data_IF_402740123553
#
_entry.id   IF_402740123553
#
_cell.length_a   1.000
_cell.length_b   1.000
_cell.length_c   1.000
_cell.angle_alpha   90.00
_cell.angle_beta   90.00
_cell.angle_gamma   90.00
#
_symmetry.space_group_name_H-M   'P 1'
#
loop_
_entity.id
_entity.type
_entity.pdbx_description
1 polymer ?
#
# COMPACT_ATOMS: atom_id res chain seq x y z
N UNK A 1 -5.24 9.02 -29.47
CA UNK A 1 -4.33 9.03 -28.51
C UNK A 1 -3.15 10.43 -28.56
N UNK A 2 -2.40 10.51 -27.64
CA UNK A 2 -1.73 11.53 -27.09
C UNK A 2 -0.27 10.99 -27.61
N UNK A 3 0.62 10.90 -28.49
CA UNK A 3 2.29 10.25 -28.55
C UNK A 3 3.09 10.31 -27.84
N UNK A 4 2.59 11.80 -27.26
CA UNK A 4 4.11 12.14 -26.13
C UNK A 4 4.16 11.97 -24.93
N UNK A 5 2.66 11.19 -24.79
CA UNK A 5 2.08 10.26 -23.15
C UNK A 5 2.11 8.59 -23.47
N UNK A 6 2.79 8.12 -24.39
CA UNK A 6 2.66 7.03 -25.12
C UNK A 6 4.25 6.22 -25.27
N UNK A 7 4.21 5.15 -24.20
CA UNK A 7 5.54 4.52 -24.13
C UNK A 7 5.36 2.86 -25.00
N UNK A 8 6.44 2.33 -26.06
CA UNK A 8 6.07 1.82 -26.44
C UNK A 8 7.37 0.53 -26.14
N UNK A 9 7.41 -0.96 -26.50
CA UNK A 9 8.35 -1.48 -26.56
C UNK A 9 9.39 -1.53 -25.28
N UNK A 10 8.83 -0.67 -24.28
CA UNK A 10 10.22 -0.34 -23.23
C UNK A 10 9.91 -1.29 -21.78
N UNK A 11 11.08 -1.86 -21.12
CA UNK A 11 10.85 -2.83 -20.10
C UNK A 11 10.67 -2.38 -18.81
N UNK A 12 10.21 -1.01 -18.47
CA UNK A 12 10.10 -0.01 -17.28
C UNK A 12 9.13 1.07 -17.65
N UNK A 13 7.54 0.97 -17.48
CA UNK A 13 7.12 2.38 -17.58
C UNK A 13 6.52 3.06 -16.35
N UNK A 14 6.38 4.33 -15.95
CA UNK A 14 5.45 5.22 -15.29
C UNK A 14 3.88 4.92 -15.91
N UNK A 15 2.95 4.26 -14.61
CA UNK A 15 1.86 4.13 -15.51
C UNK A 15 0.93 4.60 -14.45
N UNK A 16 -0.08 5.50 -14.51
CA UNK A 16 -1.05 5.68 -13.29
C UNK A 16 -0.10 6.08 -11.54
N UNK A 17 0.86 6.23 -11.83
CA UNK A 17 1.57 6.59 -10.10
C UNK A 17 2.50 5.40 -9.87
N UNK A 18 2.67 4.19 -10.72
CA UNK A 18 3.27 3.14 -10.05
C UNK A 18 4.24 2.95 -11.32
N UNK A 19 5.33 2.27 -10.99
CA UNK A 19 6.14 1.33 -11.98
C UNK A 19 5.64 0.06 -12.90
N UNK A 20 5.50 -0.24 -13.87
CA UNK A 20 5.64 -1.40 -14.68
C UNK A 20 6.35 -2.08 -15.25
N UNK A 21 6.70 -3.02 -14.77
CA UNK A 21 8.03 -3.81 -15.47
C UNK A 21 7.10 -5.84 -15.62
N UNK A 22 8.41 -6.02 -16.50
CA UNK A 22 8.23 -7.40 -16.79
C UNK A 22 7.66 -8.45 -15.17
N UNK A 23 8.24 -7.90 -14.47
CA UNK A 23 8.15 -8.74 -13.28
C UNK A 23 7.17 -8.14 -12.28
N UNK A 24 6.37 -7.58 -12.76
CA UNK A 24 5.06 -6.84 -11.88
C UNK A 24 5.35 -5.31 -11.88
N UNK A 25 4.27 -5.08 -11.11
CA UNK A 25 3.91 -3.61 -10.80
C UNK A 25 4.33 -3.23 -9.54
N UNK A 26 5.19 -2.31 -9.08
CA UNK A 26 6.15 -1.73 -7.97
C UNK A 26 5.59 -0.31 -7.79
N UNK A 27 5.29 0.12 -6.30
CA UNK A 27 5.53 1.58 -6.46
C UNK A 27 6.23 2.39 -6.88
N UNK A 28 6.09 3.71 -7.02
CA UNK A 28 7.13 4.54 -7.13
C UNK A 28 7.41 5.42 -6.15
N UNK A 29 9.12 5.51 -6.15
CA UNK A 29 10.11 5.65 -5.00
C UNK A 29 9.67 6.78 -4.58
N UNK A 30 9.12 7.77 -5.41
CA UNK A 30 8.50 9.63 -5.06
C UNK A 30 7.62 9.08 -3.98
N UNK A 31 6.69 8.14 -4.38
CA UNK A 31 5.36 8.06 -3.39
C UNK A 31 5.92 7.60 -2.04
N UNK A 32 6.76 6.17 -2.09
CA UNK A 32 7.42 6.20 -0.89
C UNK A 32 8.23 7.23 -0.10
N UNK A 33 9.11 7.84 -0.69
CA UNK A 33 9.76 9.03 0.01
C UNK A 33 9.07 9.45 0.74
N UNK A 34 8.11 10.24 -0.13
CA UNK A 34 7.05 11.35 0.59
C UNK A 34 6.33 10.53 1.81
N UNK A 35 6.29 9.57 1.99
CA UNK A 35 5.78 8.96 3.29
C UNK A 35 6.71 8.87 4.40
N UNK A 36 7.72 8.44 3.74
CA UNK A 36 8.89 7.82 4.90
C UNK A 36 9.49 9.67 5.28
N UNK A 37 9.62 10.79 4.15
CA UNK A 37 9.91 12.05 5.02
C UNK A 37 9.26 12.72 5.66
N UNK A 38 7.69 12.12 5.71
CA UNK A 38 6.45 12.69 6.38
C UNK A 38 6.90 13.09 7.45
N UNK A 39 6.67 14.18 8.73
CA UNK A 39 6.84 13.96 10.18
C UNK A 39 5.11 13.44 10.39
N UNK A 40 5.77 13.21 12.04
CA UNK A 40 4.13 12.52 12.94
C UNK A 40 2.79 14.02 12.56
N UNK A 41 2.39 13.62 12.22
CA UNK A 41 0.88 14.57 11.95
C UNK A 41 0.98 15.09 12.72
N UNK A 42 0.93 16.46 12.82
CA UNK A 42 0.33 17.34 14.07
C UNK A 42 -1.31 17.61 14.38
N UNK A 43 -2.12 17.32 13.30
CA UNK A 43 -3.55 17.54 13.17
C UNK A 43 -4.54 16.74 12.15
N UNK A 44 -5.75 17.18 12.78
CA UNK A 44 -6.49 15.89 11.30
C UNK A 44 -6.31 16.48 9.79
N UNK A 45 -6.05 17.61 9.59
CA UNK A 45 -5.67 17.68 7.95
C UNK A 45 -4.71 17.01 7.64
N UNK A 46 -3.92 17.06 8.29
CA UNK A 46 -2.03 16.30 7.68
C UNK A 46 -2.45 14.35 8.28
N UNK A 47 -3.03 14.22 9.28
CA UNK A 47 -3.67 12.87 9.16
C UNK A 47 -4.50 12.50 8.09
N UNK A 48 -5.57 13.56 7.59
CA UNK A 48 -5.71 12.96 6.70
C UNK A 48 -5.14 12.77 4.65
N UNK A 49 -4.50 13.70 4.87
CA UNK A 49 -3.21 13.50 3.89
C UNK A 49 -2.65 12.43 3.77
N UNK A 50 -1.97 11.83 5.23
CA UNK A 50 -1.44 10.53 5.07
C UNK A 50 -2.26 9.32 4.82
N UNK A 51 -3.57 8.92 5.22
CA UNK A 51 -4.28 8.24 4.88
C UNK A 51 -4.36 8.79 3.58
N UNK A 52 -4.83 9.95 3.33
CA UNK A 52 -4.67 9.61 1.64
C UNK A 52 -3.85 9.21 0.63
N UNK A 53 -2.64 9.33 1.22
CA UNK A 53 -1.59 8.63 0.41
C UNK A 53 -1.09 7.44 0.29
N UNK A 54 -1.57 6.83 1.45
CA UNK A 54 -2.03 5.06 2.16
C UNK A 54 -2.86 4.47 1.11
N UNK A 55 -3.93 5.39 1.41
CA UNK A 55 -5.56 4.73 0.34
C UNK A 55 -4.67 4.74 -1.16
N UNK A 56 -3.67 5.95 -1.62
CA UNK A 56 -3.05 5.91 -3.08
C UNK A 56 -2.42 4.26 -3.10
N UNK A 57 -1.87 3.46 -2.23
CA UNK A 57 -0.82 2.36 -2.36
C UNK A 57 -1.53 1.58 -1.63
N UNK A 58 -3.09 1.03 -1.15
CA UNK A 58 -3.22 0.35 -0.30
C UNK A 58 -3.05 -1.06 -1.01
N UNK A 59 -3.42 -1.42 -2.02
CA UNK A 59 -2.83 -2.78 -2.66
C UNK A 59 -1.67 -3.37 -2.20
N UNK A 60 -0.58 -2.36 -1.92
CA UNK A 60 0.40 -3.25 -2.11
C UNK A 60 1.21 -3.46 0.05
N UNK A 61 -0.34 -2.56 0.84
CA UNK A 61 -0.03 -3.18 2.40
C UNK A 61 -1.25 -4.09 2.92
N UNK A 62 -0.29 -5.09 2.98
CA UNK A 62 -1.04 -5.84 3.87
C UNK A 62 -2.11 -5.72 4.96
N UNK A 63 -3.34 -5.63 5.30
CA UNK A 63 -3.84 -5.39 6.45
C UNK A 63 -3.75 -3.44 6.82
N UNK A 64 -3.70 -2.80 5.51
CA UNK A 64 -3.64 -1.39 6.02
C UNK A 64 -4.98 -0.58 6.93
N UNK A 65 -5.85 -1.26 7.05
CA UNK A 65 -7.08 -0.81 7.88
C UNK A 65 -6.78 -1.18 9.25
N UNK A 66 -5.97 -2.68 9.69
CA UNK A 66 -5.61 -2.95 10.99
C UNK A 66 -4.22 -1.99 11.46
N UNK A 67 -3.25 -1.69 10.34
CA UNK A 67 -2.22 -0.77 10.61
C UNK A 67 -2.68 0.83 11.11
N UNK A 68 -4.09 0.62 10.05
CA UNK A 68 -4.05 2.28 10.19
C UNK A 68 -5.43 2.81 11.20
N UNK A 69 -5.77 1.74 12.04
CA UNK A 69 -6.81 1.26 12.93
C UNK A 69 -6.43 2.20 13.98
N UNK A 70 -4.76 2.53 15.36
CA UNK A 70 -4.60 3.70 15.55
C UNK A 70 -5.11 4.97 16.02
N UNK A 71 -5.03 5.53 14.26
CA UNK A 71 -5.40 6.49 14.32
C UNK A 71 -6.79 6.96 13.96
N UNK A 72 -7.76 5.70 13.91
CA UNK A 72 -9.39 5.79 14.10
C UNK A 72 -9.80 7.31 15.21
N UNK A 73 -8.96 7.11 16.19
CA UNK A 73 -9.89 7.58 17.28
C UNK A 73 -9.54 9.31 17.26
N UNK A 74 -8.81 9.72 16.40
CA UNK A 74 -8.29 10.76 15.62
C UNK A 74 -8.92 11.63 14.77
N UNK A 75 -9.51 10.84 14.25
CA UNK A 75 -10.95 10.87 13.36
C UNK A 75 -12.28 11.29 13.87
N UNK A 76 -12.46 11.10 14.56
CA UNK A 76 -13.37 11.41 15.33
C UNK A 76 -13.70 12.54 15.35
N UNK A 77 -15.34 13.03 15.44
CA UNK A 77 -16.17 14.38 15.91
C UNK A 77 -15.28 14.95 17.10
N UNK A 78 -15.44 16.45 17.80
CA UNK A 78 -15.04 17.07 18.74
C UNK A 78 -14.46 16.14 19.56
N UNK A 79 -13.23 15.50 19.50
CA UNK A 79 -12.13 14.69 19.85
C UNK A 79 -10.61 15.63 19.68
N UNK A 80 -9.90 15.72 20.96
CA UNK A 80 -8.74 16.65 20.77
C UNK A 80 -7.50 15.64 20.21
N UNK A 81 -6.69 16.52 19.17
CA UNK A 81 -6.05 15.89 18.07
C UNK A 81 -4.72 15.25 19.26
N UNK A 82 -4.88 14.08 19.82
CA UNK A 82 -3.48 13.55 20.84
C UNK A 82 -2.66 12.82 19.97
N UNK A 83 -1.42 12.74 19.38
CA UNK A 83 -0.63 12.19 19.06
C UNK A 83 -0.21 11.05 19.89
N UNK A 84 -0.39 9.93 20.22
CA UNK A 84 -0.14 9.12 21.36
C UNK A 84 0.93 8.22 20.64
N UNK A 85 1.79 6.93 21.92
CA UNK A 85 2.61 6.27 21.36
C UNK A 85 1.88 5.17 20.95
N UNK A 86 0.88 4.76 20.31
CA UNK A 86 0.18 3.75 19.60
C UNK A 86 0.25 4.46 18.05
N UNK A 87 -0.37 5.37 18.14
CA UNK A 87 -0.07 6.27 17.06
C UNK A 87 1.36 6.43 16.16
N UNK A 88 2.00 6.54 17.32
CA UNK A 88 3.71 6.90 16.89
C UNK A 88 4.32 5.58 16.12
N UNK A 89 3.84 4.26 16.89
CA UNK A 89 4.10 3.14 16.41
C UNK A 89 3.61 2.51 15.76
N UNK A 90 2.27 2.77 15.25
CA UNK A 90 1.49 2.19 13.83
C UNK A 90 2.54 3.42 12.75
N UNK A 91 2.51 4.60 12.83
CA UNK A 91 2.88 5.44 11.68
C UNK A 91 4.55 4.86 11.52
N UNK A 92 5.47 4.04 12.62
CA UNK A 92 6.63 4.04 12.43
C UNK A 92 6.51 2.23 11.71
N UNK A 93 5.60 1.73 12.31
CA UNK A 93 5.59 0.24 11.18
C UNK A 93 5.19 0.54 10.18
N UNK A 94 4.56 1.11 9.62
CA UNK A 94 3.94 1.23 8.24
C UNK A 94 4.99 2.17 7.53
N UNK A 95 6.28 3.06 7.85
CA UNK A 95 7.39 3.15 6.70
C UNK A 95 8.02 2.62 7.29
N UNK A 96 8.46 1.91 7.97
CA UNK A 96 9.27 0.26 7.65
C UNK A 96 8.67 -0.40 6.99
N UNK A 97 7.45 -0.74 7.25
CA UNK A 97 7.17 -1.94 5.80
C UNK A 97 6.94 -1.44 4.63
N UNK A 98 7.11 -0.09 4.29
CA UNK A 98 7.33 0.91 2.92
C UNK A 98 8.58 0.81 2.70
N UNK A 99 9.75 0.48 3.38
CA UNK A 99 11.00 0.28 3.09
C UNK A 99 11.12 -1.13 2.16
N UNK A 100 10.60 -1.83 2.21
CA UNK A 100 11.02 -3.57 1.56
C UNK A 100 8.95 -3.37 1.00
N UNK A 101 8.85 -2.87 0.10
CA UNK A 101 7.27 -3.26 -0.50
C UNK A 101 7.31 -3.84 -1.68
N UNK A 102 6.29 -4.92 -1.41
CA UNK A 102 5.99 -6.08 -2.48
C UNK A 102 5.85 -5.84 -3.93
N UNK A 103 6.37 -6.56 -4.71
CA UNK A 103 6.36 -6.57 -6.09
C UNK A 103 4.32 -7.06 -6.23
N UNK A 104 3.86 -6.60 -7.43
CA UNK A 104 2.66 -7.11 -7.11
C UNK A 104 2.40 -8.06 -9.13
N UNK A 105 1.94 -8.71 -9.12
CA UNK A 105 1.63 -10.31 -10.42
C UNK A 105 0.62 -9.75 -10.86
N UNK A 106 0.51 -9.70 -12.15
CA UNK A 106 -1.27 -9.78 -12.98
C UNK A 106 -1.62 -11.16 -12.76
N UNK A 107 -2.60 -11.47 -12.40
CA UNK A 107 -3.36 -12.52 -11.79
C UNK A 107 -3.13 -13.68 -13.15
N UNK A 108 -3.23 -14.47 -13.75
CA UNK A 108 -2.47 -15.04 -14.94
C UNK A 108 -4.27 -16.24 -14.81
N UNK A 109 -5.00 -15.67 -15.65
CA UNK A 109 -6.41 -16.48 -16.02
C UNK A 109 -6.39 -17.61 -16.28
N UNK A 110 -7.42 -18.43 -16.03
CA UNK A 110 -7.45 -19.49 -15.76
C UNK A 110 -6.79 -20.44 -14.62
N UNK A 111 -5.59 -19.94 -13.90
CA UNK A 111 -4.75 -20.12 -13.03
C UNK A 111 -5.51 -20.34 -11.48
N UNK A 112 -5.07 -21.47 -10.86
CA UNK A 112 -5.89 -21.23 -9.14
C UNK A 112 -5.62 -19.71 -8.42
N UNK A 113 -5.97 -19.51 -7.75
CA UNK A 113 -5.80 -18.25 -6.75
C UNK A 113 -5.87 -19.03 -5.48
N UNK A 114 -5.01 -18.00 -4.63
CA UNK A 114 -4.77 -18.54 -3.01
C UNK A 114 -5.32 -17.45 -2.51
N UNK A 115 -5.93 -17.68 -1.57
CA UNK A 115 -6.73 -16.53 -0.86
C UNK A 115 -6.28 -16.50 0.67
N UNK A 116 -5.40 -15.74 1.38
CA UNK A 116 -4.81 -15.41 2.53
C UNK A 116 -5.98 -14.66 3.37
N UNK A 117 -6.68 -15.12 4.52
CA UNK A 117 -7.61 -14.46 5.53
C UNK A 117 -7.13 -14.20 6.68
N UNK A 118 -6.53 -12.55 6.99
CA UNK A 118 -6.14 -12.74 8.33
C UNK A 118 -7.13 -11.63 9.06
N UNK A 119 -7.52 -11.93 9.99
CA UNK A 119 -8.92 -11.11 11.10
C UNK A 119 -8.41 -10.77 12.27
N UNK A 120 -8.52 -9.82 12.64
CA UNK A 120 -8.10 -9.01 14.46
C UNK A 120 -9.28 -8.52 14.69
N UNK A 121 -9.44 -8.51 15.92
CA UNK A 121 -10.66 -7.62 16.69
C UNK A 121 -11.89 -6.19 15.97
N UNK A 122 -10.72 -5.70 14.92
CA UNK A 122 -11.25 -4.42 14.21
C UNK A 122 -11.14 -4.34 12.62
N UNK A 123 -10.53 -5.55 12.39
CA UNK A 123 -10.09 -5.46 10.63
C UNK A 123 -9.80 -6.58 10.87
N UNK A 124 -10.04 -7.17 8.77
CA UNK A 124 -9.72 -8.12 8.04
C UNK A 124 -8.36 -7.58 6.72
N UNK A 125 -7.71 -8.73 7.02
CA UNK A 125 -6.56 -8.47 5.91
C UNK A 125 -6.61 -9.19 5.07
N UNK A 126 -6.93 -9.21 3.61
CA UNK A 126 -7.10 -9.83 2.28
C UNK A 126 -5.53 -10.01 1.88
N UNK A 127 -5.05 -11.04 1.25
CA UNK A 127 -4.27 -11.14 0.37
C UNK A 127 -4.33 -12.51 -0.73
N UNK A 128 -4.13 -11.99 -1.95
CA UNK A 128 -4.24 -12.82 -2.85
C UNK A 128 -3.20 -13.10 -3.83
N UNK A 129 -2.62 -14.75 -3.70
CA UNK A 129 -1.45 -14.70 -4.46
C UNK A 129 -1.94 -15.80 -5.36
N UNK A 130 -0.62 -16.24 -6.36
CA UNK A 130 -0.73 -17.20 -7.54
C UNK A 130 0.40 -18.16 -7.52
N UNK A 131 0.69 -19.13 -8.16
CA UNK A 131 1.69 -19.88 -8.27
C UNK A 131 2.16 -19.16 -9.58
N UNK A 132 3.44 -19.37 -9.97
CA UNK A 132 3.88 -19.23 -11.09
C UNK A 132 4.28 -21.00 -11.42
N UNK A 133 5.40 -20.69 -13.10
CA UNK A 133 5.37 -21.87 -13.50
C UNK A 133 6.34 -23.12 -12.32
N UNK A 134 7.37 -22.26 -11.70
CA UNK A 134 8.79 -22.93 -10.83
C UNK A 134 7.57 -23.24 -9.60
N UNK A 135 6.25 -22.93 -9.64
CA UNK A 135 5.49 -22.90 -8.13
C UNK A 135 5.51 -22.24 -6.72
N UNK A 136 6.18 -21.19 -6.75
CA UNK A 136 6.70 -19.88 -6.16
C UNK A 136 5.25 -19.17 -6.56
N UNK A 137 4.71 -18.46 -4.85
CA UNK A 137 4.00 -17.90 -4.88
C UNK A 137 4.05 -16.77 -5.13
N UNK A 138 3.58 -16.03 -5.85
CA UNK A 138 3.55 -14.38 -6.26
C UNK A 138 2.17 -13.85 -5.95
N UNK A 139 2.49 -12.57 -5.82
CA UNK A 139 1.16 -11.59 -4.75
C UNK A 139 0.64 -10.90 -6.01
N UNK A 140 -0.49 -10.84 -6.21
CA UNK A 140 -1.05 -10.30 -6.66
C UNK A 140 -2.06 -9.37 -6.19
N UNK A 141 -2.56 -9.40 -5.04
CA UNK A 141 -3.03 -7.71 -4.54
C UNK A 141 -3.07 -8.26 -2.82
N UNK A 142 -3.09 -7.20 -2.19
CA UNK A 142 -3.55 -6.91 -0.87
C UNK A 142 -4.56 -6.58 -0.75
#
# INVERSE_FOLDING_TARGET
>A
MNPSKCAFGVTSEKFLGFIVRQRGIEIEQAKIDDILRMPEPRNIHELKSLQGKLACIRRFISNLAGRCQPFSRLMKKDVPFQWDEACDKAFKSIKSYLMKPPVLVAPIPGRLLILYVAAQEHSVGILLAQKNDEGKEMLCTT
#
